data_IF_782339688321
#
_entry.id   IF_782339688321
#
_cell.length_a   1.000
_cell.length_b   1.000
_cell.length_c   1.000
_cell.angle_alpha   90.00
_cell.angle_beta   90.00
_cell.angle_gamma   90.00
#
_symmetry.space_group_name_H-M   'P 1'
#
loop_
_entity.id
_entity.type
_entity.pdbx_description
1 polymer ?
#
# COMPACT_ATOMS: atom_id res chain seq x y z
N UNK A 1 18.80 -4.68 10.22
CA UNK A 1 17.08 -4.26 10.72
C UNK A 1 16.58 -3.38 11.03
N UNK A 2 15.56 -3.13 10.68
CA UNK A 2 15.19 -1.22 10.55
C UNK A 2 14.34 -1.32 11.79
N UNK A 3 15.35 0.03 12.68
CA UNK A 3 14.48 0.35 13.73
C UNK A 3 12.79 0.34 14.30
N UNK A 4 12.29 -0.09 15.19
CA UNK A 4 10.64 0.17 15.43
C UNK A 4 10.62 1.52 15.38
N UNK A 5 9.57 1.60 14.36
CA UNK A 5 8.94 2.93 14.02
C UNK A 5 8.09 3.76 15.43
N UNK A 6 7.80 2.78 15.85
CA UNK A 6 6.50 3.21 16.97
C UNK A 6 7.31 2.58 17.98
N UNK A 7 7.32 4.15 19.22
CA UNK A 7 7.61 3.75 20.18
C UNK A 7 6.85 4.34 21.26
N UNK A 8 6.60 4.78 22.45
CA UNK A 8 5.87 5.32 23.61
C UNK A 8 5.04 6.69 23.36
N UNK A 9 4.02 6.98 23.21
CA UNK A 9 3.40 7.69 22.83
C UNK A 9 2.50 8.98 24.20
N UNK A 10 3.67 8.99 25.39
CA UNK A 10 3.76 9.60 26.38
C UNK A 10 3.71 10.63 26.96
N UNK A 11 4.72 11.81 25.53
CA UNK A 11 4.43 12.85 25.72
C UNK A 11 4.44 13.55 24.30
N UNK A 12 4.33 14.79 23.99
CA UNK A 12 4.21 15.82 22.98
C UNK A 12 5.93 15.47 21.92
N UNK A 13 6.45 16.22 22.68
CA UNK A 13 7.67 15.26 21.80
C UNK A 13 8.12 14.12 21.15
N UNK A 14 7.62 13.21 22.05
CA UNK A 14 7.84 11.62 21.85
C UNK A 14 7.24 11.81 20.24
N UNK A 15 5.61 11.91 20.34
CA UNK A 15 4.62 12.03 19.15
C UNK A 15 5.38 12.95 18.01
N UNK A 16 5.94 13.90 18.24
CA UNK A 16 5.97 14.42 17.48
C UNK A 16 7.93 13.60 16.72
N UNK A 17 8.57 13.31 17.19
CA UNK A 17 9.54 12.38 17.41
C UNK A 17 9.41 11.20 15.62
N UNK A 18 8.29 10.29 16.87
CA UNK A 18 7.26 9.45 16.06
C UNK A 18 6.68 9.67 14.59
N UNK A 19 6.29 10.56 14.44
CA UNK A 19 5.85 11.58 13.18
C UNK A 19 7.16 12.02 12.32
N UNK A 20 7.60 12.63 13.09
CA UNK A 20 8.89 13.18 11.83
C UNK A 20 9.62 11.56 11.53
N UNK A 21 9.67 10.73 12.30
CA UNK A 21 10.64 9.36 11.82
C UNK A 21 9.41 8.65 10.29
N UNK A 22 8.14 9.11 10.88
CA UNK A 22 7.34 8.15 9.97
C UNK A 22 7.50 8.79 8.75
N UNK A 23 7.30 10.48 8.20
CA UNK A 23 7.08 10.86 7.12
C UNK A 23 8.65 10.98 6.85
N UNK A 24 9.57 10.66 7.55
CA UNK A 24 11.02 10.66 6.77
C UNK A 24 11.15 8.77 5.90
N UNK A 25 10.52 8.03 6.73
CA UNK A 25 10.51 6.63 6.11
C UNK A 25 9.75 6.57 4.96
N UNK A 26 8.69 7.26 5.21
CA UNK A 26 7.57 7.36 4.20
C UNK A 26 8.30 8.01 2.26
N UNK A 27 8.93 9.26 2.67
CA UNK A 27 9.70 10.08 2.02
C UNK A 27 10.99 8.96 1.10
N UNK A 28 11.84 8.30 2.25
CA UNK A 28 12.35 6.85 1.90
C UNK A 28 12.12 6.04 0.99
N UNK A 29 10.81 5.49 0.84
CA UNK A 29 10.17 4.50 0.54
C UNK A 29 9.42 4.72 -0.61
N UNK A 30 9.49 5.99 -1.23
CA UNK A 30 8.94 6.29 -2.41
C UNK A 30 7.52 7.17 -2.66
N UNK A 31 7.08 7.27 -1.62
CA UNK A 31 6.09 8.31 -1.12
C UNK A 31 6.09 10.02 -1.09
N UNK A 32 7.49 10.33 -1.45
CA UNK A 32 8.25 11.76 -1.16
C UNK A 32 6.70 12.91 -2.22
N UNK A 33 5.67 12.26 -3.45
CA UNK A 33 5.11 13.36 -4.00
C UNK A 33 3.97 13.28 -2.76
N UNK A 34 3.49 11.67 -2.38
CA UNK A 34 2.13 11.29 -1.54
C UNK A 34 2.31 12.87 -0.31
N UNK A 35 3.51 12.34 0.63
CA UNK A 35 3.95 12.85 1.15
C UNK A 35 3.52 14.74 1.34
N UNK A 36 4.15 15.25 0.21
CA UNK A 36 4.09 16.85 -0.21
C UNK A 36 2.79 16.85 -0.68
N UNK A 37 1.63 16.29 -0.82
CA UNK A 37 0.37 16.44 -1.23
C UNK A 37 -0.67 16.90 -0.08
N UNK A 38 0.16 16.63 0.99
CA UNK A 38 -0.48 17.16 2.39
C UNK A 38 -1.36 15.63 3.45
N UNK A 39 -2.14 15.85 4.32
CA UNK A 39 -2.87 15.22 5.20
C UNK A 39 -3.27 13.88 4.51
N UNK A 40 -3.90 14.15 3.18
CA UNK A 40 -4.64 12.60 2.45
C UNK A 40 -3.58 12.05 1.91
N UNK A 41 -2.75 12.56 1.64
CA UNK A 41 -0.88 12.05 0.77
C UNK A 41 -0.47 11.30 2.05
N UNK A 42 -0.29 11.91 2.49
CA UNK A 42 0.31 10.99 4.30
C UNK A 42 -0.14 9.89 4.31
N UNK A 43 -2.05 9.84 4.47
CA UNK A 43 -2.56 9.04 4.73
C UNK A 43 -2.27 7.69 4.04
N UNK A 44 -2.55 7.83 2.78
CA UNK A 44 -2.35 7.31 1.41
C UNK A 44 -0.82 6.29 1.60
N UNK A 45 -0.10 6.92 2.09
CA UNK A 45 1.13 6.85 2.14
C UNK A 45 1.60 5.88 3.20
N UNK A 46 0.91 6.41 4.48
CA UNK A 46 0.61 5.33 5.58
C UNK A 46 0.04 3.79 5.06
N UNK A 47 -1.42 3.95 4.12
CA UNK A 47 -1.81 2.44 4.02
C UNK A 47 -1.10 1.94 3.26
N UNK A 48 -0.30 2.17 2.18
CA UNK A 48 0.36 2.12 1.77
C UNK A 48 1.94 0.73 1.99
N UNK A 49 2.05 1.72 3.05
CA UNK A 49 3.21 1.42 3.70
C UNK A 49 2.82 0.02 4.72
N UNK A 50 1.44 0.01 5.03
CA UNK A 50 1.17 -0.99 6.26
C UNK A 50 0.93 -2.30 5.29
N UNK A 51 0.12 -2.15 3.86
CA UNK A 51 0.23 -3.19 2.72
C UNK A 51 1.32 -3.39 2.24
N UNK A 52 2.21 -3.06 2.44
CA UNK A 52 3.42 -3.27 1.41
C UNK A 52 3.37 -3.14 0.09
N UNK A 53 2.35 -2.30 -0.02
CA UNK A 53 2.32 -1.86 -1.44
C UNK A 53 3.56 -0.58 -1.67
N UNK A 54 3.81 -0.86 -3.08
CA UNK A 54 4.60 0.21 -3.28
C UNK A 54 4.49 1.27 -5.03
N UNK A 55 4.28 2.33 -4.64
CA UNK A 55 4.46 2.82 -5.97
C UNK A 55 5.37 2.98 -6.63
N UNK A 56 5.67 2.66 -7.88
CA UNK A 56 6.55 2.83 -8.86
C UNK A 56 5.99 3.58 -10.14
N UNK A 57 6.61 4.34 -11.10
CA UNK A 57 6.19 5.51 -11.58
C UNK A 57 5.12 5.00 -12.44
N UNK A 58 4.50 3.78 -12.82
CA UNK A 58 3.82 3.44 -14.16
C UNK A 58 2.39 2.20 -13.14
N UNK A 59 3.05 1.52 -12.40
CA UNK A 59 2.13 0.66 -11.44
C UNK A 59 2.56 0.76 -9.84
N UNK A 60 1.52 -0.43 -9.52
CA UNK A 60 1.13 -0.34 -8.13
C UNK A 60 1.59 -1.57 -7.75
N UNK A 61 2.94 -2.29 -7.10
CA UNK A 61 2.71 -3.70 -6.72
C UNK A 61 2.50 -4.27 -5.17
N UNK A 62 2.18 -5.31 -4.74
CA UNK A 62 1.85 -6.23 -3.83
C UNK A 62 2.93 -6.27 -3.65
N UNK A 63 3.85 -6.06 -2.30
CA UNK A 63 5.68 -6.75 -2.67
C UNK A 63 5.13 -7.05 -1.26
N UNK A 64 4.31 -7.57 -0.35
CA UNK A 64 4.41 -8.44 0.88
C UNK A 64 5.04 -9.64 0.54
N UNK A 65 5.96 -9.68 1.33
CA UNK A 65 6.28 -11.69 1.60
C UNK A 65 4.79 -12.56 2.08
N UNK A 66 4.84 -13.60 0.80
CA UNK A 66 4.00 -14.58 1.75
C UNK A 66 3.97 -14.88 3.29
N UNK A 67 5.15 -15.17 3.88
CA UNK A 67 5.48 -15.30 4.91
C UNK A 67 4.87 -14.44 6.34
N UNK A 68 4.80 -12.80 5.95
CA UNK A 68 4.47 -11.72 6.85
C UNK A 68 2.48 -11.90 6.42
N UNK A 69 2.19 -12.51 5.60
CA UNK A 69 0.89 -12.37 5.31
C UNK A 69 -0.02 -13.30 6.36
N UNK A 70 -0.07 -13.16 7.72
CA UNK A 70 -0.82 -13.36 9.01
C UNK A 70 -2.33 -13.27 8.91
N UNK A 71 -3.01 -12.57 8.11
CA UNK A 71 -4.27 -11.82 8.38
C UNK A 71 -5.07 -11.50 6.99
N UNK A 72 -5.91 -11.66 6.22
CA UNK A 72 -6.61 -10.93 5.11
C UNK A 72 -6.59 -9.08 5.45
N UNK A 73 -6.44 -9.22 4.31
CA UNK A 73 -5.93 -7.44 4.08
C UNK A 73 -7.31 -6.83 3.47
N UNK A 74 -7.93 -5.58 3.27
CA UNK A 74 -9.04 -5.09 2.81
C UNK A 74 -8.80 -3.85 2.49
N UNK A 75 -7.75 -3.20 1.74
CA UNK A 75 -7.88 -2.13 1.24
C UNK A 75 -9.13 -1.67 0.41
N UNK A 76 -9.49 -0.79 1.02
CA UNK A 76 -11.08 0.21 -0.04
C UNK A 76 -10.52 2.08 -0.66
N UNK A 77 -10.84 1.64 -1.84
CA UNK A 77 -10.21 3.43 -2.51
C UNK A 77 -9.31 3.92 -2.41
N UNK A 78 -8.38 3.07 -2.77
CA UNK A 78 -7.07 3.40 -2.91
C UNK A 78 -6.98 4.64 -3.91
N UNK A 79 -6.20 5.38 -3.64
CA UNK A 79 -6.40 6.66 -4.65
C UNK A 79 -5.22 6.27 -5.56
N UNK A 80 -5.18 6.05 -6.64
CA UNK A 80 -4.32 5.77 -8.27
C UNK A 80 -4.52 6.62 -9.36
N UNK A 81 -3.36 7.72 -9.11
CA UNK A 81 -3.42 8.69 -9.85
C UNK A 81 -4.76 9.99 -9.64
N UNK A 82 -5.27 10.80 -10.30
CA UNK A 82 -5.88 12.12 -9.68
C UNK A 82 -7.41 11.17 -10.17
N UNK A 83 -7.97 10.32 -10.49
CA UNK A 83 -9.60 9.98 -10.88
C UNK A 83 -9.64 8.46 -10.36
N UNK A 84 -9.07 7.46 -10.23
CA UNK A 84 -9.15 6.06 -9.98
C UNK A 84 -9.04 5.83 -8.61
N UNK A 85 -9.97 4.95 -8.52
CA UNK A 85 -9.99 4.58 -6.81
C UNK A 85 -10.05 3.41 -7.30
N UNK A 86 -8.86 1.92 -6.18
CA UNK A 86 -9.10 0.72 -6.47
C UNK A 86 -9.25 -0.10 -5.26
N UNK A 87 -9.80 -0.98 -5.31
CA UNK A 87 -9.91 -1.94 -3.88
C UNK A 87 -8.87 -3.19 -4.05
N UNK A 88 -8.52 -3.72 -3.53
CA UNK A 88 -7.76 -4.83 -3.04
C UNK A 88 -7.81 -5.48 -1.99
N UNK A 89 -8.15 -6.50 -2.22
CA UNK A 89 -8.64 -7.79 -0.87
C UNK A 89 -7.34 -8.79 -1.05
N UNK A 90 -6.70 -9.01 -0.09
CA UNK A 90 -5.45 -10.15 0.15
C UNK A 90 -6.39 -11.51 0.81
N UNK A 91 -6.85 -12.23 0.55
CA UNK A 91 -7.22 -13.66 1.40
C UNK A 91 -6.66 -14.57 1.62
N UNK A 92 -5.82 -14.67 3.12
CA UNK A 92 -5.45 -16.14 3.13
C UNK A 92 -5.75 -17.28 3.46
N UNK A 93 -5.92 -18.52 2.81
CA UNK A 93 -6.53 -19.74 2.70
C UNK A 93 -5.68 -20.61 4.38
N UNK A 94 -7.02 -20.50 5.05
CA UNK A 94 -6.55 -21.26 6.05
C UNK A 94 -6.07 -22.85 5.74
N UNK A 95 -6.60 -23.89 4.34
CA UNK A 95 -5.92 -25.01 4.33
C UNK A 95 -4.94 -25.20 4.02
N UNK A 96 -4.21 -24.41 2.98
CA UNK A 96 -3.28 -24.03 2.42
C UNK A 96 -1.84 -23.06 2.39
N UNK A 97 -2.28 -22.01 3.37
CA UNK A 97 -1.87 -20.87 3.84
C UNK A 97 -1.57 -20.16 2.44
N UNK A 98 -2.18 -20.33 1.40
CA UNK A 98 -1.72 -19.37 -0.09
C UNK A 98 -2.66 -18.28 0.50
N UNK A 99 -1.84 -17.13 -0.23
CA UNK A 99 -2.44 -15.76 -0.22
C UNK A 99 -3.11 -15.92 -1.73
N UNK A 100 -4.52 -15.50 -2.03
CA UNK A 100 -5.27 -14.77 -3.02
C UNK A 100 -5.50 -13.53 -3.07
N UNK A 101 -4.84 -12.42 -4.38
CA UNK A 101 -5.30 -11.46 -4.10
C UNK A 101 -6.21 -10.67 -5.50
N UNK A 102 -6.98 -10.07 -4.39
CA UNK A 102 -8.26 -9.43 -5.81
C UNK A 102 -8.71 -8.06 -6.09
N UNK A 103 -8.32 -7.73 -7.38
CA UNK A 103 -8.12 -6.02 -7.57
C UNK A 103 -9.10 -5.78 -8.20
N UNK A 104 -10.04 -4.89 -7.74
CA UNK A 104 -11.10 -4.27 -8.95
C UNK A 104 -11.08 -2.81 -8.51
N UNK A 105 -11.71 -2.11 -9.71
CA UNK A 105 -11.69 -0.97 -9.66
C UNK A 105 -12.69 -0.26 -9.06
N UNK A 106 -13.20 0.76 -8.08
CA UNK A 106 -14.01 1.32 -7.62
C UNK A 106 -14.36 2.57 -8.68
N UNK A 107 -13.72 3.13 -9.08
CA UNK A 107 -13.66 4.55 -9.91
C UNK A 107 -12.59 4.30 -11.02
N UNK A 108 -12.66 4.53 -12.43
CA UNK A 108 -11.78 4.74 -13.07
C UNK A 108 -11.92 5.64 -14.30
N UNK A 109 -10.26 6.29 -14.84
CA UNK A 109 -10.44 7.07 -16.00
C UNK A 109 -10.25 6.98 -17.19
N UNK A 110 -9.40 5.53 -17.01
CA UNK A 110 -9.15 4.87 -18.02
C UNK A 110 -9.35 3.63 -17.61
N UNK A 111 -8.43 2.60 -18.50
CA UNK A 111 -8.67 1.00 -18.93
C UNK A 111 -7.43 0.95 -17.97
N UNK A 112 -7.38 0.01 -16.88
CA UNK A 112 -6.60 -0.51 -16.19
C UNK A 112 -6.37 -1.73 -15.98
N UNK A 113 -5.06 -2.40 -15.65
CA UNK A 113 -5.20 -3.74 -15.94
C UNK A 113 -3.89 -4.11 -14.38
N UNK A 114 -4.84 -5.55 -14.42
CA UNK A 114 -3.23 -6.43 -13.25
C UNK A 114 -3.32 -7.79 -14.17
N UNK A 115 -1.65 -7.96 -13.14
CA UNK A 115 -1.01 -9.19 -13.36
C UNK A 115 -0.36 -9.83 -12.09
N UNK A 116 0.09 -11.11 -12.31
CA UNK A 116 0.38 -11.48 -10.99
C UNK A 116 2.44 -11.39 -11.55
N UNK A 117 2.90 -11.66 -10.51
CA UNK A 117 4.30 -12.33 -10.74
C UNK A 117 5.42 -11.42 -11.76
N UNK A 118 5.05 -10.18 -11.34
CA UNK A 118 6.22 -8.95 -12.34
C UNK A 118 5.15 -9.33 -13.66
N UNK A 119 4.30 -9.65 -14.16
CA UNK A 119 3.66 -9.71 -15.61
C UNK A 119 4.35 -10.50 -16.64
N UNK A 120 4.48 -11.72 -16.14
CA UNK A 120 4.53 -13.18 -16.53
C UNK A 120 3.61 -13.76 -17.62
N UNK A 121 2.45 -13.25 -17.12
CA UNK A 121 1.59 -14.08 -17.88
C UNK A 121 0.30 -12.33 -18.46
N UNK A 122 -0.33 -12.56 -19.59
CA UNK A 122 -0.69 -11.54 -20.02
C UNK A 122 -1.50 -10.51 -19.19
N UNK A 123 -1.72 -9.38 -18.90
CA UNK A 123 -2.28 -9.01 -18.40
C UNK A 123 -3.67 -8.90 -18.38
N UNK A 124 -4.59 -8.43 -17.25
CA UNK A 124 -6.32 -8.63 -17.35
C UNK A 124 -6.19 -7.50 -17.07
N UNK A 125 -7.49 -7.22 -17.89
CA UNK A 125 -7.58 -5.82 -17.67
C UNK A 125 -9.46 -6.08 -16.20
N UNK A 126 -9.04 -5.19 -15.27
CA UNK A 126 -9.91 -4.54 -14.25
C UNK A 126 -11.51 -3.78 -14.95
N UNK A 127 -12.35 -4.62 -14.12
CA UNK A 127 -13.92 -4.00 -14.21
C UNK A 127 -13.84 -3.20 -12.90
#
# INVERSE_FOLDING_TARGET
QAERLWTHLDSIDKINNIVGMWLLTLEKQGCHQLVRAGAEGVLQAMLLSFGGLRFKNQHLEFAADPKDLHRDYHFRRLSYGNATHLNITVLVQEEDYKAVIYAALDRSDRHYFACDAGCLDPPVQLK
#
